data_IF_921675431432
#
_entry.id   IF_921675431432
#
_cell.length_a   1.000
_cell.length_b   1.000
_cell.length_c   1.000
_cell.angle_alpha   90.00
_cell.angle_beta   90.00
_cell.angle_gamma   90.00
#
_symmetry.space_group_name_H-M   'P 1'
#
loop_
_entity.id
_entity.type
_entity.pdbx_description
1 polymer ?
#
# COMPACT_ATOMS: atom_id res chain seq x y z
N UNK A 1 5.50 7.10 -17.23
CA UNK A 1 3.72 6.81 -17.11
C UNK A 1 3.35 6.42 -15.70
N UNK A 2 2.42 6.40 -15.48
CA UNK A 2 1.46 5.70 -14.37
C UNK A 2 0.96 4.51 -15.05
N UNK A 3 0.71 3.23 -13.97
CA UNK A 3 -0.16 2.05 -14.72
C UNK A 3 -0.52 2.10 -13.15
N UNK A 4 -2.05 1.82 -13.52
CA UNK A 4 -3.10 1.38 -12.00
C UNK A 4 -3.33 -0.32 -12.55
N UNK A 5 -3.01 -0.72 -11.36
CA UNK A 5 -3.00 -2.23 -10.98
C UNK A 5 -4.12 -3.00 -10.38
N UNK A 6 -5.34 -3.56 -10.88
CA UNK A 6 -6.24 -4.10 -9.64
C UNK A 6 -5.99 -5.76 -9.57
N UNK A 7 -5.44 -6.16 -8.39
CA UNK A 7 -5.31 -7.32 -7.95
C UNK A 7 -6.15 -8.56 -7.87
N UNK A 8 -6.76 -9.57 -8.09
CA UNK A 8 -7.51 -10.41 -7.47
C UNK A 8 -7.29 -11.28 -6.86
N UNK A 9 -8.19 -11.99 -6.36
CA UNK A 9 -7.95 -13.22 -5.58
C UNK A 9 -6.82 -12.72 -3.87
N UNK A 10 -6.67 -11.64 -3.50
CA UNK A 10 -5.71 -11.61 -2.12
C UNK A 10 -6.59 -11.85 -1.45
N UNK A 11 -7.25 -12.23 -0.98
CA UNK A 11 -8.06 -13.05 0.33
C UNK A 11 -8.98 -14.32 -0.32
N UNK A 12 -8.34 -15.15 -1.03
CA UNK A 12 -8.72 -16.15 -1.47
C UNK A 12 -8.61 -17.47 -0.78
N UNK A 13 -7.49 -17.21 -0.08
CA UNK A 13 -7.15 -18.26 0.90
C UNK A 13 -8.13 -18.70 2.31
N UNK A 14 -7.44 -19.15 3.10
CA UNK A 14 -7.88 -19.74 4.51
C UNK A 14 -6.94 -19.58 5.09
N UNK A 15 -6.92 -19.18 6.95
CA UNK A 15 -6.29 -18.21 7.46
C UNK A 15 -5.24 -19.40 8.42
N UNK A 16 -5.33 -20.67 7.87
CA UNK A 16 -4.17 -22.01 7.98
C UNK A 16 -3.61 -22.13 6.57
N UNK A 17 -3.99 -21.43 5.42
CA UNK A 17 -3.51 -21.89 4.14
C UNK A 17 -3.03 -20.26 3.29
N UNK A 18 -1.94 -20.44 3.15
CA UNK A 18 -1.58 -18.93 3.01
C UNK A 18 -1.01 -19.29 1.30
N UNK A 19 -0.75 -20.55 1.28
CA UNK A 19 -0.67 -20.59 -0.15
C UNK A 19 -2.12 -19.70 -1.39
N UNK A 20 -2.98 -19.82 -1.18
CA UNK A 20 -4.09 -19.27 -1.86
C UNK A 20 -4.46 -17.50 -1.43
N UNK A 21 -3.16 -17.16 -0.98
CA UNK A 21 -3.62 -15.64 -0.60
C UNK A 21 -2.87 -14.71 -1.71
N UNK A 22 -2.60 -13.34 -2.06
CA UNK A 22 -2.59 -12.62 -3.17
C UNK A 22 -2.18 -13.76 -4.40
N UNK A 23 -3.49 -13.84 -4.86
CA UNK A 23 -2.98 -14.47 -6.49
C UNK A 23 -2.99 -13.98 -7.38
N UNK A 24 -3.87 -12.65 -7.80
CA UNK A 24 -3.53 -11.57 -8.63
C UNK A 24 -1.93 -11.16 -8.68
N UNK A 25 -1.15 -10.40 -7.40
CA UNK A 25 -0.11 -10.15 -7.65
C UNK A 25 1.16 -11.17 -7.75
N UNK A 26 1.07 -12.30 -7.15
CA UNK A 26 2.00 -13.45 -7.01
C UNK A 26 1.92 -13.80 -8.61
N UNK A 27 0.86 -13.67 -9.80
CA UNK A 27 0.86 -14.21 -10.91
C UNK A 27 1.49 -12.93 -11.84
N UNK A 28 1.35 -11.56 -11.65
CA UNK A 28 1.47 -10.51 -11.86
C UNK A 28 2.72 -10.41 -11.75
N UNK A 29 3.67 -10.65 -10.75
CA UNK A 29 5.23 -10.58 -10.15
C UNK A 29 6.01 -11.62 -10.68
N UNK A 30 5.24 -12.85 -10.97
CA UNK A 30 5.80 -14.07 -11.79
C UNK A 30 5.84 -13.79 -13.61
N UNK A 31 5.27 -12.82 -13.98
CA UNK A 31 4.96 -12.96 -15.58
C UNK A 31 4.79 -11.71 -15.77
N UNK A 32 6.36 -10.72 -14.67
CA UNK A 32 6.38 -9.26 -15.48
C UNK A 32 6.98 -9.26 -17.20
N UNK A 33 7.58 -10.12 -17.93
CA UNK A 33 7.61 -10.48 -19.25
C UNK A 33 8.39 -8.63 -19.80
N UNK A 34 9.74 -8.50 -19.12
CA UNK A 34 10.07 -7.44 -19.30
C UNK A 34 9.54 -6.17 -18.34
N UNK A 35 8.40 -6.03 -18.46
CA UNK A 35 7.74 -4.90 -17.47
C UNK A 35 9.16 -4.50 -16.36
N UNK A 36 9.32 -3.48 -15.94
CA UNK A 36 9.78 -2.64 -14.93
C UNK A 36 9.44 -1.77 -14.57
N UNK A 37 8.55 -1.73 -13.38
CA UNK A 37 7.91 -0.56 -12.58
C UNK A 37 9.22 0.46 -11.90
N UNK A 38 8.99 1.34 -11.90
CA UNK A 38 10.30 2.29 -11.04
C UNK A 38 10.03 2.09 -9.18
N UNK A 39 8.76 2.28 -9.03
CA UNK A 39 8.30 1.82 -8.30
C UNK A 39 6.48 1.59 -8.07
N UNK A 40 6.41 0.43 -6.78
CA UNK A 40 4.50 0.69 -6.50
C UNK A 40 4.44 1.15 -5.39
N UNK A 41 3.29 1.58 -5.11
CA UNK A 41 2.25 1.67 -4.06
C UNK A 41 1.47 1.01 -4.25
N UNK A 42 1.18 0.04 -3.34
CA UNK A 42 -0.04 -0.54 -2.84
C UNK A 42 -0.51 0.29 -1.78
N UNK A 43 -2.29 0.13 -2.16
CA UNK A 43 -3.48 0.94 -1.15
C UNK A 43 -4.03 0.19 -0.28
N UNK A 44 -3.87 -0.33 1.20
CA UNK A 44 -4.92 -1.21 1.57
C UNK A 44 -6.03 -0.95 2.72
N UNK A 45 -6.55 -0.96 2.61
CA UNK A 45 -7.78 -0.34 3.96
C UNK A 45 -7.23 1.23 3.98
N UNK A 46 -6.73 2.13 3.12
CA UNK A 46 -6.57 3.74 3.05
C UNK A 46 -8.22 3.99 3.16
N UNK A 47 -8.71 4.93 4.15
CA UNK A 47 -9.59 5.80 4.49
C UNK A 47 -10.63 5.14 5.19
N UNK A 48 -10.37 4.39 6.01
CA UNK A 48 -11.16 3.50 6.69
C UNK A 48 -11.43 4.38 8.18
N UNK A 49 -12.49 4.52 8.84
CA UNK A 49 -12.98 5.64 9.72
C UNK A 49 -12.04 4.84 11.21
N UNK A 50 -11.44 6.05 11.84
CA UNK A 50 -10.74 5.45 12.94
C UNK A 50 -9.48 5.26 12.78
N UNK A 51 -8.79 4.57 11.12
CA UNK A 51 -7.28 4.57 10.79
C UNK A 51 -6.25 5.42 10.98
N UNK A 52 -5.31 4.91 11.22
CA UNK A 52 -4.23 5.87 10.55
C UNK A 52 -3.31 4.65 9.84
N UNK A 53 -2.79 5.87 8.73
CA UNK A 53 -1.60 5.09 8.04
C UNK A 53 -0.20 5.37 8.27
N UNK A 54 0.32 4.26 8.94
CA UNK A 54 1.38 3.84 9.48
C UNK A 54 2.97 3.66 8.58
N UNK A 55 3.69 3.75 8.60
CA UNK A 55 5.07 3.01 8.09
C UNK A 55 4.92 1.52 8.14
N UNK A 56 4.54 0.60 7.29
CA UNK A 56 4.48 -0.94 7.09
C UNK A 56 5.74 -1.51 7.02
N UNK A 57 5.33 -2.28 7.64
CA UNK A 57 6.99 -3.01 8.75
C UNK A 57 7.82 -3.96 7.54
N UNK A 58 7.19 -4.35 6.30
CA UNK A 58 7.94 -5.17 5.55
C UNK A 58 8.15 -4.27 4.23
N UNK A 59 7.02 -3.19 3.95
CA UNK A 59 8.07 -1.91 3.47
C UNK A 59 8.82 -1.25 3.70
N UNK A 60 9.11 -0.93 5.15
CA UNK A 60 9.77 0.07 6.01
C UNK A 60 11.43 -0.72 5.87
N UNK A 61 11.21 -2.20 6.54
CA UNK A 61 11.95 -2.98 6.16
C UNK A 61 13.00 -3.05 4.41
N UNK A 62 12.05 -3.75 3.59
CA UNK A 62 12.51 -3.88 2.25
C UNK A 62 12.87 -2.50 1.37
N UNK A 63 11.78 -1.98 1.52
CA UNK A 63 11.83 -0.19 0.34
C UNK A 63 12.04 1.12 1.96
N UNK A 64 13.07 0.64 2.55
CA UNK A 64 13.04 2.24 3.63
C UNK A 64 13.35 3.38 2.57
N UNK A 65 14.10 3.24 2.16
CA UNK A 65 14.04 5.08 1.35
C UNK A 65 13.33 5.10 0.63
N UNK A 66 12.66 4.70 0.19
CA UNK A 66 11.16 5.11 -0.57
C UNK A 66 10.04 5.26 0.44
N UNK A 67 10.11 4.56 1.44
CA UNK A 67 9.33 4.80 2.38
C UNK A 67 9.32 6.05 2.72
N UNK A 68 11.05 6.09 3.29
CA UNK A 68 11.11 7.43 4.05
C UNK A 68 11.02 8.83 2.85
N UNK A 69 11.19 8.63 2.15
CA UNK A 69 10.15 9.29 0.87
C UNK A 69 8.88 9.60 0.89
N UNK A 70 8.04 8.68 0.73
CA UNK A 70 6.72 9.27 0.54
C UNK A 70 6.13 9.78 2.06
N UNK A 71 6.97 9.04 3.32
CA UNK A 71 6.18 9.71 4.23
C UNK A 71 6.54 10.94 4.84
N UNK A 72 7.88 11.42 4.27
CA UNK A 72 8.61 13.05 4.42
C UNK A 72 7.36 13.94 3.31
N UNK A 73 7.51 13.35 2.17
CA UNK A 73 6.34 13.91 1.46
C UNK A 73 5.03 14.82 2.22
N UNK A 74 4.57 13.24 2.68
CA UNK A 74 3.51 13.81 3.55
C UNK A 74 3.02 14.36 4.33
N UNK A 75 3.90 14.38 5.56
CA UNK A 75 4.18 15.17 6.29
C UNK A 75 4.80 16.77 5.52
N UNK A 76 5.58 16.78 4.48
CA UNK A 76 5.62 18.15 4.00
C UNK A 76 4.21 18.93 3.59
N UNK A 77 3.79 18.09 2.77
CA UNK A 77 2.17 18.52 2.67
C UNK A 77 0.77 18.76 4.20
N UNK A 78 1.28 18.30 4.89
CA UNK A 78 0.12 18.62 6.33
C UNK A 78 -0.45 17.53 6.36
N UNK A 79 -0.46 16.25 5.86
CA UNK A 79 -1.17 14.98 5.38
C UNK A 79 -1.46 14.61 6.75
N UNK A 80 -2.22 14.38 7.60
CA UNK A 80 -2.54 14.34 8.99
C UNK A 80 -2.78 12.67 9.03
N UNK A 81 -3.34 12.34 8.11
CA UNK A 81 -3.60 10.68 8.14
C UNK A 81 -2.82 9.50 7.91
N UNK A 82 -0.89 10.39 7.46
CA UNK A 82 -0.35 9.26 7.51
C UNK A 82 1.09 9.95 8.45
N UNK A 83 1.42 8.71 9.62
CA UNK A 83 1.90 9.37 11.10
C UNK A 83 2.99 8.28 10.64
N UNK A 84 4.47 8.85 10.90
CA UNK A 84 5.90 8.39 10.56
C UNK A 84 6.49 7.99 12.04
N UNK A 85 4.85 6.45 12.18
CA UNK A 85 5.78 5.70 13.11
C UNK A 85 5.58 4.28 12.80
N UNK A 86 6.24 3.28 13.23
CA UNK A 86 6.37 2.18 13.26
C UNK A 86 4.81 1.41 12.59
N UNK A 87 4.47 0.67 12.07
CA UNK A 87 3.34 -0.42 11.58
C UNK A 87 4.06 -1.65 11.61
N UNK A 88 3.16 -2.11 12.14
CA UNK A 88 3.04 -4.55 11.91
C UNK A 88 3.67 -4.41 10.02
N UNK A 89 4.12 -5.68 10.06
CA UNK A 89 4.43 -6.34 9.28
C UNK A 89 2.77 -6.88 8.62
N UNK A 90 2.85 -6.36 7.37
CA UNK A 90 1.31 -7.14 6.57
C UNK A 90 1.70 -7.87 5.49
N UNK A 91 0.88 -8.93 5.59
CA UNK A 91 0.80 -10.12 3.80
C UNK A 91 -0.10 -9.02 2.93
N UNK A 92 0.78 -8.75 2.19
CA UNK A 92 -0.44 -8.11 1.21
C UNK A 92 0.48 -7.98 -0.27
N UNK A 93 -0.03 -7.27 -1.11
CA UNK A 93 0.06 -7.17 -2.60
C UNK A 93 1.17 -7.32 -2.87
N UNK A 94 2.25 -6.55 -1.85
CA UNK A 94 3.63 -5.36 -1.97
C UNK A 94 4.74 -6.42 -2.42
N UNK A 95 4.06 -7.63 -0.78
CA UNK A 95 5.09 -8.82 -0.93
C UNK A 95 5.51 -9.70 -2.16
N UNK A 96 4.76 -10.01 -2.95
CA UNK A 96 5.53 -10.53 -3.76
C UNK A 96 6.00 -9.60 -5.56
N UNK A 97 5.59 -7.85 -5.05
CA UNK A 97 6.32 -7.38 -5.45
C UNK A 97 8.00 -6.82 -5.50
N UNK A 98 7.71 -7.18 -3.94
CA UNK A 98 9.41 -7.10 -3.62
C UNK A 98 10.09 -8.35 -3.74
N UNK A 99 9.60 -9.47 -4.00
CA UNK A 99 10.20 -10.56 -3.70
C UNK A 99 10.91 -10.70 -5.58
N UNK A 100 10.17 -9.97 -6.59
CA UNK A 100 10.62 -9.74 -7.64
C UNK A 100 11.14 -8.52 -8.14
N UNK A 101 11.43 -7.54 -6.93
CA UNK A 101 12.83 -6.62 -7.32
C UNK A 101 12.50 -5.38 -7.31
N UNK A 102 10.70 -5.82 -7.35
CA UNK A 102 10.13 -3.65 -7.49
C UNK A 102 10.61 -3.37 -6.26
N UNK A 103 10.52 -2.31 -6.21
CA UNK A 103 10.86 -1.70 -5.08
C UNK A 103 9.16 -0.74 -4.62
N UNK A 104 8.66 -1.95 -3.73
CA UNK A 104 7.26 -1.77 -3.48
C UNK A 104 6.99 -1.12 -1.40
N UNK A 105 6.01 -0.41 -2.04
CA UNK A 105 5.68 0.34 -0.47
C UNK A 105 4.16 -0.27 -0.32
N UNK A 106 3.68 -0.50 1.11
CA UNK A 106 2.25 -0.55 1.45
C UNK A 106 1.60 0.82 2.20
N UNK A 107 0.67 1.20 1.80
CA UNK A 107 0.18 2.63 2.51
C UNK A 107 -0.81 1.92 3.12
N UNK A 108 -1.34 1.03 3.97
CA UNK A 108 -1.84 0.52 5.07
C UNK A 108 -2.53 1.42 6.10
N UNK A 109 -3.84 1.13 6.08
CA UNK A 109 -4.79 1.64 7.26
C UNK A 109 -5.34 0.99 8.50
N UNK A 110 -4.20 0.74 9.05
CA UNK A 110 -4.00 0.44 10.36
C UNK A 110 -5.74 0.48 11.77
N UNK A 111 -5.88 -0.19 12.85
CA UNK A 111 -6.36 -0.16 13.36
C UNK A 111 -8.25 0.21 12.93
N UNK A 112 -8.40 -0.36 12.05
CA UNK A 112 -9.96 -0.50 11.40
C UNK A 112 -10.30 -1.42 12.19
N UNK A 113 -11.74 -1.02 12.92
CA UNK A 113 -12.53 -1.65 13.91
C UNK A 113 -13.28 -2.50 12.70
N UNK A 114 -13.79 -2.14 11.16
CA UNK A 114 -14.98 -2.74 10.85
C UNK A 114 -13.98 -4.25 10.11
N UNK A 115 -12.70 -4.33 10.08
CA UNK A 115 -11.99 -5.52 9.15
C UNK A 115 -12.78 -6.81 9.29
N UNK A 116 -12.66 -7.07 8.40
CA UNK A 116 -13.29 -8.86 8.19
C UNK A 116 -15.01 -8.72 8.83
N UNK A 117 -15.97 -8.15 8.74
CA UNK A 117 -17.34 -7.74 9.13
C UNK A 117 -17.86 -7.15 7.89
N UNK A 118 -19.07 -7.39 8.28
CA UNK A 118 -20.15 -6.89 7.26
C UNK A 118 -20.46 -5.77 7.59
N UNK A 119 -19.60 -4.82 8.50
CA UNK A 119 -20.03 -3.48 8.84
C UNK A 119 -18.70 -2.49 7.81
N UNK A 120 -18.09 -3.56 7.09
CA UNK A 120 -16.63 -2.71 6.62
C UNK A 120 -18.02 -2.64 4.91
N UNK A 121 -18.24 -2.13 4.84
CA UNK A 121 -19.09 -1.04 3.76
C UNK A 121 -18.49 0.40 3.66
N UNK A 122 -19.94 1.53 2.85
CA UNK A 122 -19.07 2.64 2.16
C UNK A 122 -19.66 3.52 3.30
N UNK A 123 -20.45 3.03 4.42
CA UNK A 123 -20.59 3.93 6.07
C UNK A 123 -19.80 4.06 6.30
N UNK A 124 -18.47 3.19 6.65
CA UNK A 124 -16.94 3.17 6.98
C UNK A 124 -16.06 3.72 6.80
N UNK A 125 -16.21 4.35 5.03
CA UNK A 125 -15.35 5.16 4.79
C UNK A 125 -15.09 6.58 5.51
N UNK A 126 -13.92 7.37 5.39
CA UNK A 126 -14.14 8.59 6.05
C UNK A 126 -13.15 9.13 4.60
N UNK A 127 -14.02 10.00 3.98
CA UNK A 127 -14.07 10.71 2.93
C UNK A 127 -12.46 11.55 2.93
N UNK A 128 -12.27 12.33 3.67
CA UNK A 128 -10.94 13.28 4.09
C UNK A 128 -10.05 12.20 4.10
N UNK A 129 -9.65 11.30 4.47
CA UNK A 129 -8.69 10.27 4.94
C UNK A 129 -8.40 9.83 3.33
N UNK A 130 -9.35 9.34 2.54
CA UNK A 130 -9.29 9.15 0.93
C UNK A 130 -8.76 10.48 0.08
N UNK A 131 -9.27 11.70 0.45
CA UNK A 131 -8.67 12.47 -0.20
C UNK A 131 -7.20 13.05 0.25
N UNK A 132 -6.95 12.92 1.27
CA UNK A 132 -5.87 13.22 1.61
C UNK A 132 -4.40 12.06 0.83
N UNK A 133 -5.08 10.99 0.62
CA UNK A 133 -4.27 9.43 0.33
C UNK A 133 -3.98 10.26 -1.62
N UNK A 134 -5.28 10.42 -1.53
CA UNK A 134 -5.21 11.24 -3.43
C UNK A 134 -4.29 12.54 -3.42
N UNK A 135 -3.95 13.09 -2.71
CA UNK A 135 -3.04 14.33 -2.56
C UNK A 135 -1.86 13.53 -2.76
N UNK A 136 -1.52 12.85 -1.56
CA UNK A 136 0.06 11.94 -1.36
C UNK A 136 0.17 11.50 -2.84
N UNK A 137 -0.62 10.62 -3.34
CA UNK A 137 -0.85 9.70 -4.52
C UNK A 137 -0.20 10.93 -5.97
N UNK A 138 -0.74 11.89 -5.97
CA UNK A 138 -0.50 12.95 -7.15
C UNK A 138 0.42 13.69 -6.71
N UNK A 139 1.26 14.23 -5.72
CA UNK A 139 2.15 14.60 -5.31
C UNK A 139 3.64 14.06 -5.77
N UNK A 140 3.32 12.66 -5.65
CA UNK A 140 4.36 11.68 -5.89
C UNK A 140 4.15 11.24 -7.48
N UNK A 141 3.22 10.92 -8.23
CA UNK A 141 3.31 10.89 -9.38
C UNK A 141 4.01 12.23 -10.30
N UNK A 142 3.68 13.31 -9.89
CA UNK A 142 4.25 14.61 -10.39
C UNK A 142 5.53 14.78 -10.17
N UNK A 143 6.24 14.77 -8.86
CA UNK A 143 6.91 14.66 -8.24
C UNK A 143 8.33 14.27 -7.57
N UNK A 144 8.14 12.70 -8.05
CA UNK A 144 8.87 11.38 -7.48
C UNK A 144 10.47 11.75 -8.63
N UNK A 145 10.97 12.27 -7.94
CA UNK A 145 12.91 11.72 -8.53
C UNK A 145 13.26 10.74 -8.52
N UNK A 146 13.83 10.01 -9.41
CA UNK A 146 14.48 8.72 -9.39
C UNK A 146 15.54 9.12 -9.82
N UNK A 147 16.24 8.96 -8.58
CA UNK A 147 18.06 8.74 -8.77
C UNK A 147 18.47 7.72 -9.67
N UNK A 148 18.99 7.54 -11.32
CA UNK A 148 19.29 6.98 -11.68
C UNK A 148 20.91 6.43 -10.85
#
# INVERSE_FOLDING_TARGET
GLDLVFFDGEDYGKHTDTDYYLLGSRHFAANLEGYRPVAAVLLDMVGGKGTTARREGTSDERSRAFMDYVFARAQALDLRYFESTPGLPMLDDHVPLLQAGIQAIDLFGYDFAEWHTLRDDGSAVDRAKVEETGILLRDLVYNFKFEK
#
